data_IF_756808224200
#
_entry.id   IF_756808224200
#
_cell.length_a   1.000
_cell.length_b   1.000
_cell.length_c   1.000
_cell.angle_alpha   90.00
_cell.angle_beta   90.00
_cell.angle_gamma   90.00
#
_symmetry.space_group_name_H-M   'P 1'
#
loop_
_entity.id
_entity.type
_entity.pdbx_description
1 polymer ?
#
# COMPACT_ATOMS: atom_id res chain seq x y z
N UNK A 1 -20.50 17.43 50.85
CA UNK A 1 -20.21 16.33 50.55
C UNK A 1 -21.96 16.34 49.30
N UNK A 2 -21.53 16.64 48.09
CA UNK A 2 -22.85 16.61 47.14
C UNK A 2 -22.26 15.41 46.04
N UNK A 3 -22.91 14.71 45.52
CA UNK A 3 -22.49 13.35 44.67
C UNK A 3 -22.74 13.92 43.24
N UNK A 4 -21.15 13.73 42.70
CA UNK A 4 -21.07 13.73 41.69
C UNK A 4 -22.15 12.99 40.41
N UNK A 5 -22.35 13.97 39.35
CA UNK A 5 -23.35 13.38 38.43
C UNK A 5 -22.73 13.28 37.91
N UNK A 6 -23.42 11.33 37.03
CA UNK A 6 -22.50 10.74 36.23
C UNK A 6 -22.96 10.84 34.93
N UNK A 7 -22.02 11.10 34.14
CA UNK A 7 -22.48 11.68 32.50
C UNK A 7 -23.10 10.02 31.88
N UNK A 8 -24.21 9.95 31.27
CA UNK A 8 -24.29 8.67 30.46
C UNK A 8 -23.46 8.40 29.30
N UNK A 9 -22.69 7.18 29.48
CA UNK A 9 -21.91 6.87 28.35
C UNK A 9 -22.85 7.15 27.01
N UNK A 10 -21.94 7.57 25.84
CA UNK A 10 -22.50 7.90 24.66
C UNK A 10 -22.59 6.67 23.48
N UNK A 11 -23.42 6.32 23.13
CA UNK A 11 -23.98 4.88 22.52
C UNK A 11 -23.00 4.97 21.34
N UNK A 12 -21.90 4.08 20.96
CA UNK A 12 -21.43 3.90 19.65
C UNK A 12 -21.94 4.52 18.27
N UNK A 13 -21.47 5.15 17.53
CA UNK A 13 -22.82 5.74 16.40
C UNK A 13 -22.64 4.27 15.35
N UNK A 14 -24.17 4.45 15.06
CA UNK A 14 -24.58 3.00 13.91
C UNK A 14 -23.39 3.23 12.72
N UNK A 15 -22.97 1.87 12.67
CA UNK A 15 -22.54 1.13 11.21
C UNK A 15 -22.93 1.41 10.04
N UNK A 16 -22.50 2.22 9.56
CA UNK A 16 -22.79 2.62 8.31
C UNK A 16 -23.35 1.68 7.44
N UNK A 17 -24.36 1.93 6.58
CA UNK A 17 -24.63 0.73 5.61
C UNK A 17 -24.01 0.59 4.85
N UNK A 18 -24.09 -0.89 4.31
CA UNK A 18 -23.15 -1.56 3.40
C UNK A 18 -23.05 -0.78 2.13
N UNK A 19 -22.12 0.33 1.88
CA UNK A 19 -22.47 0.80 -0.01
C UNK A 19 -22.94 0.08 -0.87
N UNK A 20 -23.89 0.33 -1.06
CA UNK A 20 -24.61 -0.58 -2.40
C UNK A 20 -23.62 -0.86 -3.35
N UNK A 21 -23.28 -1.79 -3.51
CA UNK A 21 -21.44 -2.60 -4.83
C UNK A 21 -22.16 -2.01 -5.54
N UNK A 22 -21.49 -1.36 -7.10
CA UNK A 22 -22.08 -0.58 -8.12
C UNK A 22 -21.91 -2.22 -9.15
N UNK A 23 -22.99 -2.62 -9.73
CA UNK A 23 -23.07 -3.38 -10.20
C UNK A 23 -21.67 -4.32 -11.53
N UNK A 24 -20.94 -5.11 -10.84
CA UNK A 24 -19.46 -5.37 -11.74
C UNK A 24 -19.67 -5.40 -12.86
N UNK A 25 -18.81 -4.36 -13.52
CA UNK A 25 -18.83 -4.71 -14.94
C UNK A 25 -18.39 -6.47 -15.47
N UNK A 26 -19.03 -6.94 -16.44
CA UNK A 26 -18.69 -8.30 -17.29
C UNK A 26 -17.27 -8.16 -17.55
N UNK A 27 -16.81 -9.54 -17.70
CA UNK A 27 -15.40 -10.21 -17.90
C UNK A 27 -15.12 -9.59 -19.52
N UNK A 28 -14.30 -9.39 -20.19
CA UNK A 28 -14.70 -8.90 -21.97
C UNK A 28 -14.82 -10.07 -22.67
N UNK A 29 -15.10 -10.28 -23.68
CA UNK A 29 -15.17 -11.48 -24.64
C UNK A 29 -14.09 -12.24 -24.34
N UNK A 30 -12.88 -12.07 -24.82
CA UNK A 30 -11.78 -12.40 -24.88
C UNK A 30 -11.07 -12.32 -23.79
N UNK A 31 -11.20 -12.36 -22.51
CA UNK A 31 -11.09 -12.92 -20.75
C UNK A 31 -10.50 -14.35 -20.58
N UNK A 32 -11.25 -15.40 -21.44
CA UNK A 32 -11.31 -16.84 -21.52
C UNK A 32 -9.88 -17.25 -21.92
N UNK A 33 -9.52 -16.28 -23.20
CA UNK A 33 -8.16 -16.63 -23.68
C UNK A 33 -7.09 -15.83 -23.00
N UNK A 34 -6.97 -15.15 -22.41
CA UNK A 34 -5.82 -14.19 -21.71
C UNK A 34 -5.84 -15.45 -20.16
N UNK A 35 -6.82 -16.15 -19.86
CA UNK A 35 -6.88 -17.07 -18.54
C UNK A 35 -6.11 -17.97 -18.81
N UNK A 36 -6.71 -18.97 -20.41
CA UNK A 36 -5.68 -19.64 -20.84
C UNK A 36 -4.37 -19.20 -21.11
N UNK A 37 -3.91 -18.17 -21.10
CA UNK A 37 -2.76 -17.98 -21.32
C UNK A 37 -1.71 -18.21 -19.89
N UNK A 38 -2.76 -17.38 -18.45
CA UNK A 38 -1.64 -17.58 -17.44
C UNK A 38 -2.04 -19.30 -16.84
N UNK A 39 -3.00 -19.79 -17.47
CA UNK A 39 -2.91 -21.55 -17.42
C UNK A 39 -1.55 -22.24 -17.58
N UNK A 40 -1.43 -21.72 -18.98
CA UNK A 40 -0.28 -22.22 -19.96
C UNK A 40 0.59 -21.86 -19.08
N UNK A 41 1.04 -20.96 -18.32
CA UNK A 41 2.45 -20.61 -17.68
C UNK A 41 2.47 -21.03 -16.37
N UNK A 42 1.37 -20.59 -16.00
CA UNK A 42 0.90 -21.46 -14.73
C UNK A 42 0.63 -22.74 -14.19
N UNK A 43 0.43 -23.49 -14.86
CA UNK A 43 -0.76 -24.66 -14.76
C UNK A 43 0.09 -25.82 -15.02
N UNK A 44 -0.14 -27.18 -14.34
CA UNK A 44 0.84 -28.35 -14.31
C UNK A 44 1.69 -29.17 -15.78
N UNK A 45 1.13 -28.67 -17.03
CA UNK A 45 1.72 -28.87 -18.43
C UNK A 45 2.80 -28.46 -18.84
N UNK A 46 4.35 -29.14 -19.57
CA UNK A 46 5.26 -28.68 -20.12
C UNK A 46 4.96 -27.25 -20.75
N UNK A 47 4.21 -26.95 -21.15
CA UNK A 47 4.18 -25.98 -22.36
C UNK A 47 4.25 -24.41 -21.69
N UNK A 48 4.27 -24.64 -20.36
CA UNK A 48 4.65 -23.16 -19.80
C UNK A 48 6.03 -23.36 -19.65
N UNK A 49 6.84 -24.66 -19.38
CA UNK A 49 8.47 -24.73 -18.34
C UNK A 49 8.97 -23.41 -18.94
N UNK A 50 8.84 -22.80 -20.16
CA UNK A 50 9.86 -22.35 -20.38
C UNK A 50 10.31 -20.82 -20.00
N UNK A 51 11.57 -20.80 -19.74
CA UNK A 51 10.99 -19.00 -18.99
C UNK A 51 11.07 -18.06 -19.89
N UNK A 52 11.19 -17.88 -20.87
CA UNK A 52 10.44 -17.40 -22.23
C UNK A 52 9.14 -16.92 -22.44
N UNK A 53 8.53 -17.69 -22.09
CA UNK A 53 6.74 -18.05 -22.24
C UNK A 53 6.48 -16.79 -20.60
N UNK A 54 7.12 -17.17 -19.74
CA UNK A 54 6.79 -16.27 -18.16
C UNK A 54 6.82 -14.76 -18.44
N UNK A 55 8.69 -15.09 -19.04
CA UNK A 55 8.56 -13.39 -19.23
C UNK A 55 7.46 -12.45 -20.44
N UNK A 56 7.27 -13.18 -21.16
CA UNK A 56 6.49 -12.87 -22.45
C UNK A 56 4.98 -12.61 -22.09
N UNK A 57 4.56 -13.18 -20.72
CA UNK A 57 2.87 -13.44 -20.25
C UNK A 57 2.73 -11.86 -20.40
N UNK A 58 2.96 -11.10 -19.55
CA UNK A 58 2.71 -9.64 -19.24
C UNK A 58 1.99 -8.88 -20.60
N UNK A 59 3.28 -9.39 -21.39
CA UNK A 59 2.68 -8.81 -22.91
C UNK A 59 1.60 -9.05 -23.62
N UNK A 60 1.98 -9.91 -23.77
CA UNK A 60 0.56 -11.03 -24.16
C UNK A 60 -0.73 -10.43 -23.65
N UNK A 61 -0.43 -10.28 -22.15
CA UNK A 61 -1.96 -10.14 -21.59
C UNK A 61 -2.31 -8.68 -21.69
N UNK A 62 -1.45 -7.94 -22.18
CA UNK A 62 -1.68 -6.59 -22.96
C UNK A 62 -2.19 -6.37 -24.11
N UNK A 63 -1.29 -7.35 -25.45
CA UNK A 63 -2.22 -7.18 -26.10
C UNK A 63 -3.52 -7.95 -26.31
N UNK A 64 -3.99 -8.83 -25.60
CA UNK A 64 -5.03 -9.09 -25.10
C UNK A 64 -6.32 -8.34 -24.65
N UNK A 65 -5.96 -8.23 -23.34
CA UNK A 65 -7.28 -7.54 -22.74
C UNK A 65 -6.54 -5.70 -22.94
N UNK A 66 -5.56 -5.44 -23.71
CA UNK A 66 -5.57 -3.48 -23.85
C UNK A 66 -4.27 -3.20 -22.46
N UNK A 67 -4.12 -1.94 -22.57
CA UNK A 67 -3.22 -1.16 -21.88
C UNK A 67 -3.54 -2.20 -20.33
N UNK A 68 -2.40 -2.45 -19.51
CA UNK A 68 -2.77 -2.80 -18.17
C UNK A 68 -3.40 -1.51 -16.89
N UNK A 69 -2.96 -0.56 -17.32
CA UNK A 69 -3.89 0.64 -16.67
C UNK A 69 -5.63 1.00 -16.76
N UNK A 70 -6.21 0.39 -17.79
CA UNK A 70 -6.95 0.20 -18.38
C UNK A 70 -8.05 -1.26 -17.71
N UNK A 71 -7.26 -1.97 -17.44
CA UNK A 71 -7.73 -3.48 -16.75
C UNK A 71 -8.43 -2.81 -15.87
N UNK A 72 -9.88 -3.11 -15.47
CA UNK A 72 -11.34 -2.98 -14.34
C UNK A 72 -10.88 -3.68 -13.38
N UNK A 73 -11.06 -3.31 -12.48
CA UNK A 73 -11.32 -4.50 -11.33
C UNK A 73 -12.17 -5.74 -11.54
N UNK A 74 -12.79 -6.22 -12.58
CA UNK A 74 -13.02 -7.18 -13.10
C UNK A 74 -11.96 -8.24 -13.37
N UNK A 75 -11.63 -7.05 -14.65
CA UNK A 75 -10.35 -7.61 -15.02
C UNK A 75 -9.13 -8.18 -14.32
N UNK A 76 -8.80 -7.19 -13.16
CA UNK A 76 -8.01 -7.57 -12.50
C UNK A 76 -8.33 -8.88 -11.33
N UNK A 77 -9.04 -8.67 -10.98
CA UNK A 77 -9.88 -9.97 -10.10
C UNK A 77 -9.98 -11.05 -10.59
N UNK A 78 -9.98 -11.32 -12.12
CA UNK A 78 -10.12 -12.51 -13.04
C UNK A 78 -8.98 -13.04 -12.89
N UNK A 79 -8.16 -11.91 -13.65
CA UNK A 79 -6.64 -12.07 -13.41
C UNK A 79 -5.63 -12.96 -12.27
N UNK A 80 -6.49 -12.24 -10.92
CA UNK A 80 -5.70 -12.39 -9.71
C UNK A 80 -6.36 -13.80 -9.51
N UNK A 81 -7.47 -14.46 -9.93
CA UNK A 81 -8.09 -15.99 -9.51
C UNK A 81 -7.15 -16.89 -10.24
N UNK A 82 -7.35 -16.86 -11.78
CA UNK A 82 -5.85 -17.24 -12.13
C UNK A 82 -4.67 -17.62 -11.80
N UNK A 83 -3.94 -16.44 -11.55
CA UNK A 83 -2.66 -16.90 -11.32
C UNK A 83 -2.80 -17.88 -9.72
N UNK A 84 -3.92 -17.17 -8.76
CA UNK A 84 -3.49 -17.86 -6.80
C UNK A 84 -3.90 -19.58 -7.57
N UNK A 85 -5.04 -19.80 -8.86
CA UNK A 85 -5.15 -21.14 -8.72
C UNK A 85 -3.82 -21.91 -9.42
N UNK A 86 -2.91 -21.08 -9.99
CA UNK A 86 -1.63 -21.30 -11.22
C UNK A 86 -0.21 -21.33 -9.82
N UNK A 87 -0.91 -20.81 -8.56
CA UNK A 87 0.54 -20.25 -7.47
C UNK A 87 1.59 -21.38 -6.96
N UNK A 88 1.08 -22.52 -7.18
CA UNK A 88 2.24 -24.09 -6.39
C UNK A 88 3.14 -24.08 -8.00
N UNK A 89 2.85 -23.56 -9.01
CA UNK A 89 3.53 -23.70 -9.92
C UNK A 89 4.57 -22.33 -10.25
N UNK A 90 4.56 -21.70 -9.44
CA UNK A 90 5.10 -20.11 -9.44
C UNK A 90 6.68 -20.11 -9.30
N UNK A 91 6.83 -21.48 -8.57
CA UNK A 91 8.36 -21.38 -8.38
C UNK A 91 9.02 -22.40 -9.85
N UNK A 92 8.40 -22.90 -10.48
CA UNK A 92 8.91 -23.07 -11.52
C UNK A 92 10.48 -22.67 -12.17
N UNK A 93 10.94 -21.81 -12.05
CA UNK A 93 12.25 -20.90 -12.60
C UNK A 93 12.00 -19.32 -11.62
N UNK A 94 12.90 -18.96 -11.43
CA UNK A 94 12.83 -17.19 -11.13
C UNK A 94 12.35 -15.95 -11.69
N UNK A 95 12.29 -16.32 -13.14
CA UNK A 95 11.14 -15.51 -14.19
C UNK A 95 9.86 -16.08 -13.99
N UNK A 96 9.61 -16.94 -13.79
CA UNK A 96 7.95 -17.36 -13.11
C UNK A 96 7.74 -16.69 -11.87
N UNK A 97 8.15 -16.95 -11.12
CA UNK A 97 8.52 -16.65 -9.44
C UNK A 97 7.68 -14.67 -9.58
N UNK A 98 8.85 -14.37 -10.10
CA UNK A 98 9.50 -12.65 -10.44
C UNK A 98 7.67 -12.28 -11.35
N UNK A 99 7.36 -12.84 -12.28
CA UNK A 99 6.32 -12.45 -13.40
C UNK A 99 5.13 -12.82 -12.55
N UNK A 100 5.10 -13.71 -11.56
CA UNK A 100 3.77 -14.33 -10.93
C UNK A 100 3.25 -13.11 -10.03
N UNK A 101 4.86 -12.95 -9.16
CA UNK A 101 4.29 -11.51 -8.16
C UNK A 101 4.30 -10.29 -8.76
N UNK A 102 4.50 -9.74 -9.88
CA UNK A 102 4.02 -8.08 -10.63
C UNK A 102 3.06 -8.63 -11.08
N UNK A 103 2.70 -9.81 -11.40
CA UNK A 103 0.97 -9.95 -11.87
C UNK A 103 -0.15 -10.12 -10.52
N UNK A 104 0.06 -10.53 -9.86
CA UNK A 104 -0.87 -10.73 -8.36
C UNK A 104 -0.84 -9.52 -8.06
N UNK A 105 0.32 -9.00 -7.25
CA UNK A 105 0.24 -7.90 -6.77
C UNK A 105 -0.48 -6.96 -7.52
N UNK A 106 -0.55 -6.64 -9.06
CA UNK A 106 -1.31 -5.56 -9.35
C UNK A 106 -2.57 -5.95 -9.79
N UNK A 107 -2.98 -7.12 -9.86
CA UNK A 107 -4.31 -7.69 -10.21
C UNK A 107 -5.32 -7.93 -8.62
N UNK A 108 -4.50 -7.62 -7.52
CA UNK A 108 -4.84 -7.51 -6.18
C UNK A 108 -5.05 -6.30 -5.67
N UNK A 109 -4.43 -5.39 -5.86
CA UNK A 109 -4.25 -3.84 -5.24
C UNK A 109 -5.56 -3.32 -5.53
N UNK A 110 -6.20 -2.80 -4.46
CA UNK A 110 -5.36 -2.26 -2.76
C UNK A 110 -5.60 -3.56 -2.11
N UNK A 111 -6.26 -4.55 -2.02
CA UNK A 111 -6.34 -5.99 -1.27
C UNK A 111 -8.31 -5.43 -0.89
N UNK A 112 -9.12 -4.80 -1.38
CA UNK A 112 -10.28 -4.60 -0.70
C UNK A 112 -10.76 -3.82 -2.05
N UNK A 113 -12.05 -3.83 -2.15
CA UNK A 113 -13.53 -3.01 -2.93
C UNK A 113 -14.09 -3.89 -3.80
N UNK A 114 -13.49 -5.21 -3.92
CA UNK A 114 -14.37 -6.04 -5.21
C UNK A 114 -15.13 -6.98 -4.09
N UNK A 115 -15.70 -7.51 -4.61
CA UNK A 115 -16.27 -9.02 -4.09
C UNK A 115 -15.45 -10.15 -4.30
N UNK A 116 -14.86 -11.00 -3.33
CA UNK A 116 -14.38 -11.94 -2.77
C UNK A 116 -13.05 -11.63 -2.67
N UNK A 117 -12.26 -10.53 -2.30
CA UNK A 117 -10.70 -10.07 -2.19
C UNK A 117 -10.37 -10.40 -1.00
N UNK A 118 -11.55 -10.81 0.04
CA UNK A 118 -10.87 -11.22 1.24
C UNK A 118 -10.79 -12.46 1.61
N UNK A 119 -10.91 -13.47 0.49
CA UNK A 119 -10.75 -14.31 0.27
C UNK A 119 -9.67 -15.22 -0.58
N UNK A 120 -9.44 -13.85 -1.82
CA UNK A 120 -8.09 -13.76 -2.43
C UNK A 120 -6.97 -13.52 -1.63
N UNK A 121 -7.07 -12.66 -0.65
CA UNK A 121 -6.22 -12.04 0.61
C UNK A 121 -6.02 -13.63 0.97
N UNK A 122 -7.11 -14.35 1.69
CA UNK A 122 -6.42 -15.44 2.46
C UNK A 122 -5.63 -16.05 1.62
N UNK A 123 -6.02 -16.48 0.30
CA UNK A 123 -5.15 -17.44 -0.66
C UNK A 123 -3.77 -16.87 -0.81
N UNK A 124 -3.64 -15.48 -1.03
CA UNK A 124 -2.74 -14.94 -0.99
C UNK A 124 -1.72 -14.56 0.30
N UNK A 125 -1.69 -14.69 1.44
CA UNK A 125 -1.86 -14.51 2.98
C UNK A 125 -0.98 -15.70 3.28
N UNK A 126 -1.53 -17.20 2.57
CA UNK A 126 -1.33 -18.29 2.92
C UNK A 126 -0.04 -18.77 2.22
N UNK A 127 0.37 -17.83 1.53
CA UNK A 127 1.91 -17.79 1.01
C UNK A 127 2.99 -16.85 1.44
N UNK A 128 2.56 -16.15 2.78
CA UNK A 128 3.52 -15.43 3.17
C UNK A 128 4.59 -16.20 3.82
N UNK A 129 3.92 -17.06 4.84
CA UNK A 129 4.94 -18.15 5.96
C UNK A 129 5.90 -18.90 5.20
N UNK A 130 5.73 -19.65 3.57
CA UNK A 130 6.34 -20.24 3.07
C UNK A 130 7.63 -19.46 2.43
N UNK A 131 6.56 -17.91 2.16
CA UNK A 131 8.07 -16.65 1.39
C UNK A 131 8.38 -17.23 -0.36
N UNK A 132 9.25 -16.29 -0.47
CA UNK A 132 9.61 -16.59 -1.99
C UNK A 132 10.45 -18.14 -2.33
N UNK A 133 9.72 -18.68 -3.29
CA UNK A 133 11.07 -20.06 -3.44
C UNK A 133 12.04 -19.49 -4.22
N UNK A 134 12.76 -18.52 -4.69
CA UNK A 134 13.82 -18.29 -5.34
C UNK A 134 14.02 -17.27 -4.48
N UNK A 135 14.25 -17.76 -3.26
CA UNK A 135 14.57 -16.40 -1.96
C UNK A 135 16.63 -15.97 -2.01
N UNK A 136 16.83 -16.62 -3.19
CA UNK A 136 18.67 -16.15 -3.41
C UNK A 136 18.60 -14.79 -4.28
N UNK A 137 17.53 -14.83 -4.65
CA UNK A 137 17.04 -14.02 -6.28
C UNK A 137 16.74 -12.62 -5.73
N UNK A 138 17.22 -11.13 -5.35
CA UNK A 138 17.41 -10.32 -4.61
C UNK A 138 15.89 -9.62 -5.39
N UNK A 139 15.60 -9.58 -7.04
CA UNK A 139 14.50 -9.18 -7.51
C UNK A 139 13.60 -9.56 -7.31
N UNK A 140 13.38 -11.35 -6.90
CA UNK A 140 12.31 -11.92 -6.16
C UNK A 140 11.76 -11.00 -5.47
N UNK A 141 12.76 -10.93 -4.13
CA UNK A 141 12.57 -9.80 -2.85
C UNK A 141 11.76 -8.60 -3.02
N UNK A 142 12.41 -8.26 -4.17
CA UNK A 142 12.17 -6.84 -4.33
C UNK A 142 10.18 -6.77 -4.62
N UNK A 143 10.04 -7.54 -5.74
CA UNK A 143 8.78 -7.58 -5.81
C UNK A 143 8.06 -8.44 -4.39
N UNK A 144 8.42 -9.21 -3.98
CA UNK A 144 7.61 -10.03 -2.53
C UNK A 144 7.05 -8.55 -1.99
N UNK A 145 8.27 -7.80 -1.75
CA UNK A 145 7.55 -6.64 -0.84
C UNK A 145 6.63 -5.53 -1.43
N UNK A 146 6.89 -5.28 -2.87
CA UNK A 146 5.73 -4.38 -3.56
C UNK A 146 4.53 -5.26 -3.58
N UNK A 147 4.22 -6.40 -3.50
CA UNK A 147 2.76 -7.42 -3.53
C UNK A 147 2.56 -6.98 -2.49
N UNK A 148 3.22 -6.89 -1.25
CA UNK A 148 2.90 -6.82 0.49
C UNK A 148 1.91 -5.40 0.46
N UNK A 149 2.82 -4.63 -0.12
CA UNK A 149 2.66 -3.05 -0.17
C UNK A 149 1.28 -2.56 -0.46
N UNK A 150 1.26 -3.23 -1.70
CA UNK A 150 -0.15 -3.33 -3.06
C UNK A 150 -1.35 -3.78 -2.18
N UNK A 151 -0.50 -4.37 -1.21
CA UNK A 151 -2.31 -4.88 -0.94
C UNK A 151 -2.36 -4.63 0.61
N UNK A 152 -1.64 -4.19 1.27
CA UNK A 152 -1.56 -3.99 2.60
C UNK A 152 -2.96 -3.44 3.42
N UNK A 153 -3.20 -2.67 2.81
CA UNK A 153 -4.74 -1.93 2.88
C UNK A 153 -5.93 -2.83 3.20
N UNK A 154 -6.03 -4.17 2.41
CA UNK A 154 -7.12 -5.31 2.71
C UNK A 154 -6.10 -5.98 3.75
N UNK A 155 -5.46 -5.91 4.30
CA UNK A 155 -5.08 -7.02 5.95
C UNK A 155 -5.45 -6.20 6.62
N UNK A 156 -6.04 -7.44 8.01
CA UNK A 156 -6.39 -6.57 9.08
C UNK A 156 -4.96 -6.14 10.07
N UNK A 157 -5.06 -5.84 11.29
CA UNK A 157 -3.88 -5.41 12.03
C UNK A 157 -2.84 -6.52 12.49
N UNK A 158 -3.41 -7.81 12.81
CA UNK A 158 -2.84 -9.11 13.33
C UNK A 158 -1.59 -9.55 11.62
N UNK A 159 -2.19 -9.14 10.45
CA UNK A 159 -1.61 -9.43 9.13
C UNK A 159 -0.43 -8.38 8.68
N UNK A 160 -0.74 -7.06 9.41
CA UNK A 160 0.18 -5.58 9.09
C UNK A 160 1.27 -5.72 10.08
N UNK A 161 0.86 -6.58 11.30
CA UNK A 161 1.72 -6.93 12.64
C UNK A 161 3.06 -7.73 12.44
N UNK A 162 2.74 -8.72 11.34
CA UNK A 162 3.19 -9.61 11.26
C UNK A 162 4.62 -9.41 10.00
N UNK A 163 4.03 -8.63 9.30
CA UNK A 163 4.83 -8.14 7.92
C UNK A 163 5.73 -6.90 8.83
N UNK A 164 5.28 -6.72 9.14
CA UNK A 164 6.23 -5.45 10.39
C UNK A 164 7.35 -6.16 10.98
N UNK A 165 6.82 -7.68 11.68
CA UNK A 165 7.83 -8.24 12.84
C UNK A 165 8.83 -8.61 11.60
N UNK A 166 8.91 -9.30 10.45
CA UNK A 166 9.02 -9.88 9.19
C UNK A 166 10.19 -9.19 8.90
N UNK A 167 10.36 -7.41 8.89
CA UNK A 167 10.87 -6.70 7.94
C UNK A 167 12.14 -6.42 9.43
N UNK A 168 11.54 -5.93 10.91
CA UNK A 168 12.26 -5.82 11.68
C UNK A 168 13.82 -6.48 11.67
N UNK A 169 13.86 -7.75 11.81
CA UNK A 169 15.36 -8.20 11.87
C UNK A 169 16.25 -7.52 10.76
N UNK A 170 16.01 -6.89 9.55
CA UNK A 170 16.42 -6.64 8.21
C UNK A 170 16.73 -4.85 8.26
N UNK A 171 15.66 -4.39 8.84
CA UNK A 171 16.20 -3.18 9.17
C UNK A 171 16.44 -2.21 10.52
N UNK A 172 15.53 -2.73 11.36
CA UNK A 172 15.94 -2.23 12.95
C UNK A 172 16.99 -3.07 13.54
N UNK A 173 17.49 -3.77 13.05
CA UNK A 173 18.25 -4.59 14.08
C UNK A 173 17.21 -5.56 14.92
N UNK A 174 18.47 -6.60 15.16
CA UNK A 174 17.45 -8.03 15.73
C UNK A 174 18.15 -9.30 15.00
N UNK A 175 17.34 -10.11 15.62
CA UNK A 175 18.01 -11.36 15.78
C UNK A 175 17.95 -11.95 14.08
N UNK A 176 18.68 -12.26 12.91
CA UNK A 176 18.32 -12.70 11.84
C UNK A 176 17.61 -14.14 11.94
N UNK A 177 16.48 -14.13 11.28
CA UNK A 177 16.25 -15.48 11.00
C UNK A 177 17.23 -16.68 10.31
N UNK A 178 16.61 -18.05 10.48
CA UNK A 178 17.85 -18.68 9.39
C UNK A 178 17.01 -18.87 8.08
N UNK A 179 18.33 -18.79 7.23
CA UNK A 179 18.01 -18.90 5.54
C UNK A 179 18.83 -17.76 5.09
N UNK A 180 18.24 -17.55 3.85
CA UNK A 180 18.67 -16.62 2.60
C UNK A 180 18.37 -15.07 3.40
N UNK A 181 18.91 -14.06 3.47
CA UNK A 181 18.62 -12.97 3.60
C UNK A 181 17.51 -12.30 2.79
N UNK A 182 16.65 -11.84 3.17
CA UNK A 182 15.46 -11.09 2.74
C UNK A 182 16.17 -9.81 2.50
N UNK A 183 16.63 -9.70 1.02
CA UNK A 183 17.04 -8.56 0.17
C UNK A 183 15.82 -7.21 0.04
N UNK A 184 15.99 -6.06 -0.68
CA UNK A 184 15.12 -5.24 -0.87
C UNK A 184 14.46 -4.06 0.18
N UNK A 185 16.00 -3.27 0.99
CA UNK A 185 15.55 -2.79 1.93
C UNK A 185 14.57 -1.47 1.65
N UNK A 186 14.69 -0.85 0.48
CA UNK A 186 14.22 0.21 -0.23
C UNK A 186 12.72 -0.06 0.28
N UNK A 187 12.26 -1.56 -0.93
CA UNK A 187 10.18 -1.94 -1.11
C UNK A 187 10.17 -2.47 0.59
N UNK A 188 10.90 -2.73 1.53
CA UNK A 188 10.56 -2.61 2.52
C UNK A 188 10.03 -1.25 3.70
N UNK A 189 11.06 -0.59 3.38
CA UNK A 189 10.75 0.79 3.99
C UNK A 189 9.02 1.34 3.30
N UNK A 190 9.28 1.01 1.99
CA UNK A 190 7.99 1.41 1.28
C UNK A 190 6.84 0.21 1.56
N UNK A 191 6.91 -0.64 2.12
CA UNK A 191 5.78 -1.60 2.36
C UNK A 191 5.07 -0.62 3.94
N UNK A 192 6.56 -0.30 4.95
CA UNK A 192 6.25 -0.11 5.91
C UNK A 192 5.13 1.46 5.94
N UNK A 193 5.64 2.22 4.83
CA UNK A 193 4.94 3.34 4.79
C UNK A 193 3.05 2.91 4.71
N UNK A 194 2.58 1.68 4.21
CA UNK A 194 1.44 1.58 3.50
C UNK A 194 0.90 0.39 4.60
N UNK A 195 1.74 -0.02 6.25
CA UNK A 195 1.14 -0.64 7.17
C UNK A 195 0.51 0.44 8.21
N UNK A 196 -0.71 1.40 7.83
CA UNK A 196 -1.26 1.82 8.88
C UNK A 196 -2.05 1.78 9.84
N UNK A 197 -2.11 -0.17 9.90
CA UNK A 197 -2.62 -0.71 11.47
C UNK A 197 -1.61 -1.17 12.50
N UNK A 198 -0.63 0.03 12.09
CA UNK A 198 0.51 -0.36 13.05
C UNK A 198 0.29 0.31 14.28
N UNK A 199 0.21 0.07 15.94
CA UNK A 199 0.68 1.03 16.66
C UNK A 199 1.05 2.28 16.47
N UNK A 200 0.84 3.24 16.80
CA UNK A 200 1.71 4.59 17.01
C UNK A 200 3.22 4.50 17.47
N UNK A 201 3.64 3.65 18.43
CA UNK A 201 5.05 3.11 18.76
C UNK A 201 5.74 2.84 17.59
N UNK A 202 4.87 1.52 17.00
CA UNK A 202 5.86 1.09 15.44
C UNK A 202 5.95 2.14 14.49
N UNK A 203 4.90 3.05 13.99
CA UNK A 203 5.01 3.24 13.21
C UNK A 203 6.30 4.86 13.56
N UNK A 204 6.42 5.32 14.89
CA UNK A 204 7.52 6.07 14.98
C UNK A 204 8.53 5.29 14.48
N UNK A 205 8.94 3.86 15.29
CA UNK A 205 9.90 3.44 15.04
C UNK A 205 10.37 2.96 13.61
N UNK A 206 9.05 2.63 12.52
CA UNK A 206 9.52 2.52 11.03
C UNK A 206 9.73 4.10 10.56
N UNK A 207 9.67 5.35 11.23
CA UNK A 207 9.93 6.73 10.56
C UNK A 207 11.31 6.59 10.90
N UNK A 208 11.82 6.43 12.70
CA UNK A 208 13.28 6.10 12.14
C UNK A 208 14.39 5.26 11.51
N UNK A 209 14.17 4.01 11.00
CA UNK A 209 14.45 3.23 10.13
C UNK A 209 14.10 3.77 8.48
N UNK A 210 12.93 4.90 8.29
CA UNK A 210 13.19 5.38 7.14
C UNK A 210 13.80 6.71 7.45
N UNK A 211 14.45 7.29 7.86
CA UNK A 211 15.13 8.54 8.52
C UNK A 211 16.76 7.76 8.06
N UNK A 212 17.34 6.71 9.24
CA UNK A 212 18.28 6.08 8.88
C UNK A 212 18.79 5.04 7.38
N UNK A 213 17.85 5.48 6.38
CA UNK A 213 18.13 5.09 5.34
C UNK A 213 17.42 5.95 3.81
N UNK A 214 17.15 7.15 4.27
CA UNK A 214 16.87 8.29 3.36
C UNK A 214 17.45 8.51 2.24
N UNK A 215 19.02 8.48 2.39
CA UNK A 215 19.89 8.52 1.52
C UNK A 215 20.12 7.52 0.55
N UNK A 216 19.56 6.60 0.46
CA UNK A 216 19.68 5.40 -0.52
C UNK A 216 17.52 5.20 -0.94
N UNK A 217 16.96 5.73 -0.10
CA UNK A 217 15.18 5.62 -1.03
C UNK A 217 15.29 6.82 -1.96
N UNK A 218 15.44 8.26 -1.56
CA UNK A 218 15.46 9.49 -1.55
C UNK A 218 14.14 9.44 -2.41
N UNK A 219 13.13 9.28 -1.30
CA UNK A 219 11.67 9.55 -1.35
C UNK A 219 11.25 9.75 0.02
N UNK A 220 10.30 10.68 0.17
CA UNK A 220 9.73 10.80 1.66
C UNK A 220 8.28 10.44 1.50
N UNK A 221 7.33 9.29 0.31
CA UNK A 221 6.63 8.74 0.13
C UNK A 221 5.74 8.43 1.27
N UNK A 222 7.56 7.07 2.05
CA UNK A 222 7.05 6.48 3.29
C UNK A 222 6.72 7.08 3.92
N UNK A 223 7.28 8.05 4.58
CA UNK A 223 7.41 9.14 5.79
C UNK A 223 6.05 9.91 5.90
N UNK A 224 5.53 10.05 4.44
CA UNK A 224 4.13 11.03 4.21
C UNK A 224 3.44 10.23 4.74
N UNK A 225 2.96 8.73 4.17
CA UNK A 225 2.13 7.89 4.71
C UNK A 225 2.49 7.61 6.29
N UNK A 226 3.50 7.09 6.91
CA UNK A 226 3.52 6.86 8.28
C UNK A 226 3.06 7.67 9.05
N UNK A 227 3.26 9.22 8.63
CA UNK A 227 2.85 10.22 9.59
C UNK A 227 1.29 10.57 8.72
N UNK A 228 0.61 10.15 7.90
CA UNK A 228 -0.49 10.95 7.72
C UNK A 228 -1.83 11.07 9.23
N UNK A 229 -2.19 12.05 8.57
CA UNK A 229 -3.29 12.33 9.79
C UNK A 229 -4.62 11.84 9.74
N UNK A 230 -4.75 11.46 8.35
CA UNK A 230 -5.95 10.71 7.67
C UNK A 230 -5.52 9.39 7.36
N UNK A 231 -6.27 8.18 7.95
CA UNK A 231 -5.89 6.74 7.44
C UNK A 231 -6.43 6.71 6.48
N UNK A 232 -6.16 5.52 5.32
CA UNK A 232 -7.31 5.07 4.55
C UNK A 232 -8.27 4.05 5.01
N UNK A 233 -7.15 3.15 5.81
CA UNK A 233 -7.79 1.72 6.42
C UNK A 233 -7.56 1.26 7.23
N UNK A 234 -6.53 2.42 8.41
CA UNK A 234 -6.53 2.57 9.68
C UNK A 234 -7.20 3.37 10.69
N UNK A 235 -7.47 2.89 12.25
CA UNK A 235 -7.83 3.94 12.94
C UNK A 235 -7.20 5.20 12.90
N UNK A 236 -8.27 6.29 13.60
CA UNK A 236 -7.66 7.77 13.63
C UNK A 236 -6.14 7.18 15.44
N UNK A 237 -6.32 6.34 15.69
CA UNK A 237 -5.96 6.05 17.33
C UNK A 237 -4.75 5.62 16.09
N UNK A 238 -4.50 5.10 15.61
CA UNK A 238 -3.19 4.20 14.70
C UNK A 238 -2.26 5.50 14.27
N UNK A 239 -2.65 6.66 14.00
CA UNK A 239 -1.71 7.58 14.30
C UNK A 239 -0.89 7.97 15.10
N UNK A 240 0.47 8.56 14.21
CA UNK A 240 1.82 8.87 15.36
C UNK A 240 1.02 9.89 16.33
N UNK A 241 1.73 10.29 17.01
CA UNK A 241 1.36 11.31 18.23
C UNK A 241 1.85 12.73 17.54
N UNK A 242 1.37 13.78 17.77
CA UNK A 242 1.22 15.16 17.17
C UNK A 242 2.72 15.84 17.56
N UNK A 243 3.09 15.56 18.41
CA UNK A 243 4.79 15.74 18.74
C UNK A 243 5.92 14.91 17.66
N UNK A 244 5.55 13.87 17.52
CA UNK A 244 6.46 13.53 16.11
C UNK A 244 5.77 13.86 14.85
N UNK A 245 4.60 13.82 14.64
CA UNK A 245 4.46 14.24 13.35
C UNK A 245 4.88 15.70 12.93
N UNK A 246 5.07 16.74 13.84
CA UNK A 246 5.65 17.62 14.15
C UNK A 246 6.80 18.29 14.05
N UNK A 247 7.49 17.23 14.72
CA UNK A 247 9.10 16.67 14.65
C UNK A 247 9.94 16.13 13.13
N UNK A 248 8.53 15.65 12.42
CA UNK A 248 9.07 15.05 10.99
C UNK A 248 8.50 16.06 9.97
N UNK A 249 7.55 16.98 10.83
CA UNK A 249 7.66 18.17 9.80
C UNK A 249 8.56 19.57 9.46
N UNK A 250 9.66 19.43 11.01
CA UNK A 250 10.50 20.27 11.29
C UNK A 250 11.41 19.54 9.83
N UNK A 251 11.75 18.18 9.67
CA UNK A 251 12.96 17.71 9.20
C UNK A 251 12.27 18.24 7.91
N UNK A 252 11.28 17.39 7.60
CA UNK A 252 10.78 18.12 6.17
C UNK A 252 10.88 19.27 5.71
N UNK A 253 10.83 20.46 6.60
CA UNK A 253 11.57 21.66 6.44
C UNK A 253 12.79 22.08 5.95
N UNK A 254 13.70 21.06 6.06
CA UNK A 254 14.65 21.36 5.71
C UNK A 254 15.54 20.40 4.51
N UNK A 255 14.56 19.75 3.85
CA UNK A 255 14.19 19.24 2.51
C UNK A 255 14.13 20.16 1.16
N UNK A 256 14.81 20.27 -0.01
CA UNK A 256 14.41 20.88 -0.83
C UNK A 256 12.82 20.49 -1.69
N UNK A 257 11.78 20.78 -1.18
CA UNK A 257 10.49 19.93 -1.57
C UNK A 257 10.34 20.40 -3.45
N UNK A 258 11.11 21.25 -4.30
CA UNK A 258 10.98 21.31 -5.70
C UNK A 258 12.21 19.72 -6.40
N UNK A 259 13.09 19.65 -5.58
CA UNK A 259 13.92 18.23 -5.77
C UNK A 259 13.57 17.09 -5.53
N UNK A 260 12.98 16.94 -4.24
CA UNK A 260 13.50 16.03 -3.14
C UNK A 260 12.23 15.01 -3.62
N UNK A 261 11.77 14.18 -3.91
CA UNK A 261 10.61 13.11 -4.39
C UNK A 261 9.69 13.06 -2.96
N UNK A 262 8.49 13.57 -3.29
CA UNK A 262 7.68 13.24 -2.36
C UNK A 262 7.64 14.01 -0.91
N UNK A 263 8.75 15.02 -0.73
CA UNK A 263 8.90 16.04 -0.28
C UNK A 263 7.26 16.95 0.49
N UNK A 264 6.75 17.79 -0.32
CA UNK A 264 5.95 18.26 -0.35
C UNK A 264 4.45 17.28 -0.01
N UNK A 265 4.35 16.00 -0.66
CA UNK A 265 2.93 15.81 -0.40
C UNK A 265 3.16 15.14 0.80
N UNK A 266 4.50 14.55 1.75
CA UNK A 266 4.62 14.14 2.87
C UNK A 266 4.09 15.17 4.01
N UNK A 267 5.03 16.07 3.74
CA UNK A 267 4.44 17.55 4.00
C UNK A 267 2.59 18.00 4.35
N UNK A 268 2.56 17.39 3.77
CA UNK A 268 0.77 17.76 3.01
C UNK A 268 0.05 16.78 4.20
N UNK A 269 0.02 15.39 3.69
CA UNK A 269 -0.56 14.27 4.86
C UNK A 269 0.12 14.48 5.90
N UNK A 270 1.04 14.93 6.62
CA UNK A 270 1.33 15.22 8.44
C UNK A 270 0.65 16.31 8.47
N UNK A 271 0.35 17.66 7.79
CA UNK A 271 -0.13 18.35 8.37
C UNK A 271 -2.03 18.71 7.91
N UNK A 272 -2.23 17.51 7.39
CA UNK A 272 -3.82 17.78 6.66
C UNK A 272 -4.88 17.93 8.03
N UNK A 273 -5.59 18.68 7.37
CA UNK A 273 -6.81 19.35 8.64
C UNK A 273 -7.31 17.70 8.85
N UNK A 274 -7.91 17.44 10.50
CA UNK A 274 -9.01 16.50 10.47
C UNK A 274 -10.30 16.32 11.02
N UNK A 275 -10.42 18.35 11.70
CA UNK A 275 -10.85 18.77 12.35
C UNK A 275 -10.77 17.93 13.55
N UNK A 276 -10.55 17.27 13.81
CA UNK A 276 -9.85 16.78 15.87
C UNK A 276 -8.85 17.17 16.24
N UNK A 277 -9.11 18.19 17.15
CA UNK A 277 -7.88 19.45 17.86
C UNK A 277 -6.69 18.22 18.22
N UNK A 278 -7.06 17.28 18.49
CA UNK A 278 -5.72 15.86 19.45
C UNK A 278 -5.38 15.19 18.59
N UNK A 279 -5.35 15.27 17.04
CA UNK A 279 -4.80 15.13 15.79
C UNK A 279 -4.31 15.62 15.03
N UNK A 280 -4.71 17.00 14.87
CA UNK A 280 -3.87 17.80 14.19
C UNK A 280 -3.08 18.39 15.01
N UNK A 281 -1.79 19.04 13.81
CA UNK A 281 -0.63 19.79 14.09
C UNK A 281 -0.92 21.21 13.99
N UNK A 282 -0.21 22.10 15.03
CA UNK A 282 -0.11 23.70 15.17
C UNK A 282 -0.64 24.17 14.06
N UNK A 283 -1.56 25.12 13.89
CA UNK A 283 -2.04 25.76 13.37
C UNK A 283 -0.76 27.05 12.20
N UNK A 284 0.41 26.94 12.78
CA UNK A 284 1.27 27.87 12.28
C UNK A 284 2.51 26.90 11.62
N UNK A 285 2.62 25.72 11.86
CA UNK A 285 3.42 24.58 10.93
C UNK A 285 2.26 24.78 9.77
N UNK A 286 0.92 24.41 9.83
CA UNK A 286 0.09 23.98 8.55
C UNK A 286 0.30 25.17 7.76
N UNK A 287 0.25 26.53 8.26
CA UNK A 287 0.16 27.74 7.29
C UNK A 287 1.72 27.72 7.24
N UNK A 288 2.41 27.52 7.79
CA UNK A 288 4.06 27.31 6.65
C UNK A 288 4.19 26.43 5.79
N UNK A 289 3.41 25.21 6.17
CA UNK A 289 3.52 24.12 4.91
C UNK A 289 2.26 24.66 3.70
N UNK A 290 1.60 25.26 4.00
CA UNK A 290 0.26 25.78 2.79
C UNK A 290 1.72 27.06 2.20
N UNK A 291 2.41 28.09 2.58
CA UNK A 291 3.03 28.98 2.52
C UNK A 291 4.41 28.18 1.25
N UNK A 292 4.93 27.45 1.55
CA UNK A 292 5.87 27.01 0.94
C UNK A 292 5.37 26.04 -0.23
N UNK A 293 3.98 25.59 0.05
CA UNK A 293 3.72 24.67 -1.66
C UNK A 293 3.12 25.88 -2.29
N UNK A 294 2.55 27.32 -1.94
CA UNK A 294 2.49 28.08 -2.69
C UNK A 294 4.05 28.63 -3.41
N UNK A 295 4.93 28.57 -3.04
CA UNK A 295 6.83 28.99 -3.50
C UNK A 295 6.35 27.94 -4.19
N UNK A 296 6.54 26.77 -4.34
CA UNK A 296 6.69 25.91 -5.82
C UNK A 296 5.35 25.46 -6.30
N UNK A 297 4.24 26.43 -6.25
CA UNK A 297 3.48 26.45 -7.32
C UNK A 297 2.69 24.69 -7.40
N UNK A 298 2.75 23.95 -6.04
CA UNK A 298 1.82 22.89 -5.56
C UNK A 298 0.39 22.92 -6.53
N UNK A 299 0.06 21.60 -6.32
CA UNK A 299 -1.70 21.86 -7.07
C UNK A 299 -2.19 22.51 -6.10
N UNK A 300 -3.89 23.69 -5.70
CA UNK A 300 -4.01 24.36 -4.95
C UNK A 300 -4.79 23.55 -4.00
N UNK A 301 -5.35 22.34 -4.35
CA UNK A 301 -6.24 21.18 -3.61
C UNK A 301 -5.48 20.90 -2.41
N UNK A 302 -3.59 20.62 -2.78
CA UNK A 302 -3.04 20.49 -1.46
C UNK A 302 -3.11 21.22 -0.31
N UNK A 303 -3.26 22.93 -0.67
CA UNK A 303 -3.49 24.08 0.58
C UNK A 303 -5.02 23.72 1.01
N UNK A 304 -5.77 23.28 0.37
CA UNK A 304 -7.33 23.32 1.08
C UNK A 304 -7.09 22.08 1.59
N UNK A 305 -5.97 21.21 1.89
CA UNK A 305 -6.54 20.01 2.55
C UNK A 305 -5.55 20.48 3.94
N UNK A 306 -5.01 21.83 4.15
CA UNK A 306 -4.15 21.98 5.18
C UNK A 306 -5.25 22.76 6.04
N UNK A 307 -6.18 23.15 5.37
CA UNK A 307 -7.67 24.38 6.08
C UNK A 307 -8.76 23.76 6.33
N UNK A 308 -9.18 22.74 5.57
CA UNK A 308 -10.13 21.96 5.59
C UNK A 308 -9.93 20.33 5.59
N UNK A 309 -11.03 19.92 6.59
CA UNK A 309 -11.93 18.66 7.05
C UNK A 309 -12.12 17.74 5.77
N UNK A 310 -11.51 17.92 4.75
CA UNK A 310 -11.87 17.40 3.34
C UNK A 310 -11.26 16.03 2.47
N UNK A 311 -12.09 15.12 2.35
CA UNK A 311 -11.47 13.85 1.68
C UNK A 311 -10.54 13.80 0.56
N UNK A 312 -9.52 13.09 0.23
CA UNK A 312 -8.49 12.99 -0.87
C UNK A 312 -9.45 12.68 -1.96
N UNK A 313 -9.38 13.39 -2.80
CA UNK A 313 -9.71 13.26 -4.82
C UNK A 313 -9.23 11.91 -5.11
N UNK A 314 -9.65 11.50 -6.05
CA UNK A 314 -9.10 10.20 -6.97
C UNK A 314 -8.20 10.46 -7.18
N UNK A 315 -7.44 11.67 -7.91
CA UNK A 315 -6.36 12.23 -8.64
C UNK A 315 -5.32 11.70 -7.14
N UNK A 316 -5.59 12.26 -5.68
CA UNK A 316 -4.60 12.41 -4.59
C UNK A 316 -4.50 10.91 -4.57
N UNK A 317 -5.21 10.34 -4.14
CA UNK A 317 -5.40 8.68 -4.01
C UNK A 317 -4.11 8.16 -4.99
N UNK A 318 -3.66 8.53 -5.99
CA UNK A 318 -2.86 7.70 -7.16
C UNK A 318 -1.44 7.93 -6.61
N UNK A 319 -1.06 9.55 -6.20
CA UNK A 319 0.04 9.57 -5.72
C UNK A 319 0.42 9.21 -4.36
N UNK A 320 -1.02 8.80 -3.65
CA UNK A 320 -0.70 9.01 -1.91
C UNK A 320 -0.74 7.12 -2.03
N UNK A 321 -1.14 5.96 -2.61
CA UNK A 321 -1.01 4.86 -3.06
C UNK A 321 -0.23 4.50 -3.79
N UNK A 322 0.57 5.68 -4.24
CA UNK A 322 1.94 4.78 -5.47
C UNK A 322 1.67 4.08 -6.75
N UNK A 323 0.87 3.71 -6.59
CA UNK A 323 -0.10 2.83 -7.77
C UNK A 323 -1.67 3.19 -8.23
N UNK A 324 -1.79 3.56 -9.52
CA UNK A 324 -2.73 3.75 -9.70
C UNK A 324 -4.06 2.66 -9.35
N UNK A 325 -5.13 2.62 -9.14
CA UNK A 325 -6.06 1.63 -8.34
C UNK A 325 -6.95 1.14 -9.54
N UNK A 326 -7.61 0.49 -9.69
CA UNK A 326 -8.21 -0.38 -10.83
C UNK A 326 -9.00 0.39 -11.43
N UNK A 327 -9.44 0.90 -12.74
CA UNK A 327 -10.82 1.63 -12.86
C UNK A 327 -12.26 0.95 -12.07
N UNK A 328 -13.16 1.61 -11.96
CA UNK A 328 -13.98 1.18 -11.23
C UNK A 328 -13.91 0.63 -9.64
N UNK A 329 -12.63 0.78 -9.63
CA UNK A 329 -12.49 0.40 -8.10
C UNK A 329 -12.97 1.67 -7.00
N UNK A 330 -13.69 1.60 -6.02
CA UNK A 330 -14.02 3.07 -5.15
C UNK A 330 -13.89 2.64 -3.56
N UNK A 331 -13.27 3.76 -3.43
CA UNK A 331 -12.64 3.30 -1.84
C UNK A 331 -13.92 4.23 -1.10
N UNK A 332 -14.02 4.12 0.17
CA UNK A 332 -15.32 4.34 0.82
C UNK A 332 -14.94 4.58 1.94
#
# INVERSE_FOLDING_TARGET
>A
LTPAATRPATAPPPTAPPSEEAPAEPLPLNFPAARRQIERVFGTGKAGSDANVAKALRNELEKMLGPRGEWTSTVCRGIADALLDGAPQRGRSPAHELMWLRLIGWAIRPGFGARGDARRLDRLWALQAPGPQHAKDKGIWSEWWVVWRRVAGGLDAARQQALFAGIAPWLGGGKVPPGPRAHGDVEMIRLLGALERLSPAQKVQAGEWFFARYSKLRSYWPLGRLGARELMDGDAADTVPVSVAEAWLGRLFEADWATEDGAALAAVLLARATGDAGRDVDPALRGQVARRLGDIKAPSRWVSLLTEAADLSSADAKAIFGDALPPGLRLV
#
